data_IF_738905564823
#
_entry.id   IF_738905564823
#
_cell.length_a   1.000
_cell.length_b   1.000
_cell.length_c   1.000
_cell.angle_alpha   90.00
_cell.angle_beta   90.00
_cell.angle_gamma   90.00
#
_symmetry.space_group_name_H-M   'P 1'
#
loop_
_entity.id
_entity.type
_entity.pdbx_description
1 polymer ?
#
# COMPACT_ATOMS: atom_id res chain seq x y z
N UNK A 1 -8.58 -36.29 -63.28
CA UNK A 1 -7.88 -37.05 -61.81
C UNK A 1 -7.75 -36.25 -60.43
N UNK A 2 -8.67 -36.36 -59.89
CA UNK A 2 -9.16 -35.82 -58.35
C UNK A 2 -8.34 -36.14 -57.38
N UNK A 3 -7.54 -35.97 -56.38
CA UNK A 3 -7.07 -36.56 -55.24
C UNK A 3 -7.99 -35.79 -53.91
N UNK A 4 -8.97 -36.58 -53.53
CA UNK A 4 -9.37 -36.39 -52.28
C UNK A 4 -8.56 -36.73 -50.97
N UNK A 5 -8.39 -35.40 -50.38
CA UNK A 5 -7.71 -35.97 -48.80
C UNK A 5 -8.72 -35.66 -48.32
N UNK A 6 -8.90 -36.87 -47.09
CA UNK A 6 -9.89 -37.14 -46.06
C UNK A 6 -9.33 -36.64 -44.69
N UNK A 7 -9.88 -35.32 -44.32
CA UNK A 7 -10.02 -35.12 -43.11
C UNK A 7 -10.59 -35.55 -41.80
N UNK A 8 -10.06 -36.60 -41.10
CA UNK A 8 -10.77 -37.08 -39.87
C UNK A 8 -10.36 -35.91 -38.69
N UNK A 9 -11.75 -35.70 -38.14
CA UNK A 9 -12.09 -34.98 -36.96
C UNK A 9 -11.40 -35.07 -35.82
N UNK A 10 -10.28 -34.41 -35.38
CA UNK A 10 -9.59 -34.91 -34.15
C UNK A 10 -10.71 -34.53 -32.84
N UNK A 11 -10.66 -35.52 -32.11
CA UNK A 11 -11.49 -35.42 -31.19
C UNK A 11 -10.98 -34.22 -30.01
N UNK A 12 -11.67 -33.48 -29.73
CA UNK A 12 -11.37 -32.55 -28.46
C UNK A 12 -11.32 -33.99 -27.53
N UNK A 13 -10.31 -34.07 -26.76
CA UNK A 13 -9.53 -34.13 -25.31
C UNK A 13 -10.36 -33.04 -24.71
N UNK A 14 -11.47 -32.88 -24.22
CA UNK A 14 -11.51 -32.10 -22.76
C UNK A 14 -10.53 -32.13 -21.91
N UNK A 15 -9.42 -31.77 -21.22
CA UNK A 15 -8.34 -31.54 -20.19
C UNK A 15 -9.54 -31.33 -19.48
N UNK A 16 -9.92 -32.16 -18.22
CA UNK A 16 -10.68 -31.39 -17.14
C UNK A 16 -9.58 -30.74 -16.16
N UNK A 17 -9.52 -29.82 -16.63
CA UNK A 17 -8.70 -28.99 -14.88
C UNK A 17 -9.17 -29.32 -14.02
N UNK A 18 -9.02 -30.13 -13.11
CA UNK A 18 -9.26 -30.76 -11.68
C UNK A 18 -8.16 -29.62 -11.16
N UNK A 19 -8.98 -28.48 -10.40
CA UNK A 19 -8.73 -27.18 -9.39
C UNK A 19 -7.81 -27.94 -8.45
N UNK A 20 -6.48 -28.42 -8.36
CA UNK A 20 -6.00 -28.92 -7.58
C UNK A 20 -6.45 -27.99 -5.68
N UNK A 21 -7.14 -28.75 -5.40
CA UNK A 21 -7.79 -28.62 -3.64
C UNK A 21 -5.90 -27.72 -2.79
N UNK A 22 -6.27 -26.55 -3.13
CA UNK A 22 -5.11 -26.20 -2.45
C UNK A 22 -5.09 -26.46 -0.98
N UNK A 23 -3.69 -27.25 -0.55
CA UNK A 23 -3.35 -27.44 0.73
C UNK A 23 -3.33 -26.71 1.82
N UNK A 24 -4.58 -26.99 2.79
CA UNK A 24 -4.69 -25.95 3.89
C UNK A 24 -3.07 -25.93 4.30
N UNK A 25 -2.37 -24.78 4.78
CA UNK A 25 -1.19 -24.89 5.53
C UNK A 25 -1.64 -24.61 7.34
N UNK A 26 -0.61 -24.85 8.00
CA UNK A 26 -1.18 -25.06 9.23
C UNK A 26 -1.35 -24.26 9.61
N UNK A 27 -2.51 -24.32 11.15
CA UNK A 27 -2.35 -22.87 12.18
C UNK A 27 -1.27 -23.61 12.82
N UNK A 28 -0.53 -22.23 13.43
CA UNK A 28 0.09 -22.68 14.63
C UNK A 28 -0.27 -21.72 16.11
N UNK A 29 -1.00 -22.43 17.10
CA UNK A 29 -1.36 -21.47 18.46
C UNK A 29 -0.68 -21.04 19.10
N UNK A 30 -0.54 -20.52 19.84
CA UNK A 30 0.26 -19.71 20.89
C UNK A 30 1.63 -19.17 20.30
N UNK A 31 2.00 -18.80 19.62
CA UNK A 31 3.64 -18.87 19.27
C UNK A 31 3.86 -17.60 19.77
N UNK A 32 4.81 -17.38 19.96
CA UNK A 32 5.57 -15.56 20.37
C UNK A 32 6.42 -15.02 19.23
N UNK A 33 6.12 -14.09 19.85
CA UNK A 33 6.67 -13.37 18.60
C UNK A 33 8.09 -12.61 19.45
N UNK A 34 9.50 -13.03 18.94
CA UNK A 34 10.41 -12.87 19.40
C UNK A 34 11.64 -11.80 18.78
N UNK A 35 11.26 -10.75 17.93
CA UNK A 35 11.99 -10.15 17.13
C UNK A 35 11.73 -9.25 15.67
N UNK A 36 12.25 -8.59 15.52
CA UNK A 36 11.43 -7.50 14.12
C UNK A 36 12.68 -7.85 13.25
N UNK A 37 12.37 -8.15 12.22
CA UNK A 37 12.63 -8.03 10.84
C UNK A 37 12.79 -6.94 9.74
N UNK A 38 13.65 -6.82 8.46
CA UNK A 38 13.44 -6.09 7.55
C UNK A 38 12.01 -5.62 7.05
N UNK A 39 11.73 -4.06 6.38
CA UNK A 39 10.20 -4.09 5.77
C UNK A 39 8.88 -4.13 7.23
N UNK A 40 9.52 -4.18 8.28
CA UNK A 40 8.31 -3.97 9.31
C UNK A 40 7.65 -5.50 9.80
N UNK A 41 7.85 -6.54 9.33
CA UNK A 41 7.76 -7.91 9.31
C UNK A 41 8.46 -7.79 11.10
N UNK A 42 7.92 -8.90 11.85
CA UNK A 42 8.18 -9.60 12.92
C UNK A 42 8.47 -10.51 12.91
N UNK A 43 9.12 -11.48 13.56
CA UNK A 43 9.50 -12.99 13.48
C UNK A 43 9.59 -13.54 14.31
N UNK A 44 8.94 -14.72 14.63
CA UNK A 44 9.08 -15.76 15.14
C UNK A 44 10.13 -17.17 15.42
N UNK A 45 9.91 -18.26 15.69
CA UNK A 45 10.28 -19.19 15.29
C UNK A 45 9.55 -20.36 15.96
N UNK A 46 9.54 -21.72 15.29
CA UNK A 46 9.01 -22.56 15.95
C UNK A 46 9.74 -23.65 14.97
N UNK A 47 10.46 -24.39 15.73
CA UNK A 47 10.93 -25.88 15.03
C UNK A 47 11.79 -25.56 14.36
N UNK A 48 12.53 -24.63 14.54
CA UNK A 48 13.79 -23.99 14.04
C UNK A 48 13.11 -23.11 12.02
N UNK A 49 11.73 -23.57 12.01
CA UNK A 49 11.13 -22.58 11.07
C UNK A 49 10.93 -21.25 11.36
N UNK A 50 11.94 -20.11 10.61
CA UNK A 50 11.63 -18.57 10.73
C UNK A 50 10.25 -18.67 10.24
N UNK A 51 9.32 -17.58 11.16
CA UNK A 51 7.79 -16.90 10.38
C UNK A 51 8.03 -16.07 10.52
N UNK A 52 7.57 -15.54 9.50
CA UNK A 52 7.79 -13.48 9.27
C UNK A 52 6.49 -13.17 9.31
N UNK A 53 5.71 -12.35 10.22
CA UNK A 53 4.56 -11.98 10.77
C UNK A 53 4.15 -10.59 10.39
N UNK A 54 3.61 -9.86 9.50
CA UNK A 54 3.06 -8.72 9.37
C UNK A 54 2.11 -8.00 11.05
N UNK A 55 1.97 -6.86 11.44
CA UNK A 55 1.18 -5.91 12.18
C UNK A 55 1.53 -6.40 13.75
N UNK A 56 2.57 -6.89 14.00
CA UNK A 56 2.69 -8.10 15.57
C UNK A 56 3.75 -7.38 16.09
N UNK A 57 4.45 -7.11 17.09
CA UNK A 57 5.33 -7.17 17.42
C UNK A 57 5.97 -8.12 18.65
N UNK A 58 7.10 -7.65 19.45
CA UNK A 58 7.84 -8.98 19.84
C UNK A 58 7.11 -8.95 21.17
N UNK A 59 6.79 -10.19 21.74
CA UNK A 59 6.53 -10.30 23.00
C UNK A 59 4.55 -10.55 23.08
N UNK A 60 4.34 -10.27 21.74
CA UNK A 60 3.08 -10.91 21.37
C UNK A 60 2.82 -12.27 21.53
N UNK A 61 1.56 -13.26 21.92
CA UNK A 61 1.57 -14.34 22.11
C UNK A 61 0.10 -14.11 21.18
N UNK A 62 0.37 -15.09 20.22
CA UNK A 62 -0.74 -15.46 18.56
C UNK A 62 -0.78 -16.43 18.23
N UNK A 63 -1.94 -16.36 17.50
CA UNK A 63 -2.33 -18.04 16.47
C UNK A 63 -1.97 -17.54 15.31
N UNK A 64 -0.73 -18.31 14.46
CA UNK A 64 -0.59 -17.58 13.02
C UNK A 64 -1.00 -18.60 12.31
N UNK A 65 -1.79 -18.50 11.36
CA UNK A 65 -2.00 -18.93 9.92
C UNK A 65 -1.16 -18.94 9.00
N UNK A 66 -0.38 -20.19 8.49
CA UNK A 66 0.53 -19.89 7.92
C UNK A 66 0.30 -19.94 6.33
N UNK A 67 0.39 -18.62 5.29
CA UNK A 67 0.05 -18.08 4.15
C UNK A 67 1.29 -18.56 3.34
N UNK A 68 2.22 -19.10 3.12
CA UNK A 68 3.48 -19.44 2.78
C UNK A 68 4.09 -20.27 3.32
N UNK A 69 5.04 -20.99 2.35
CA UNK A 69 6.01 -21.90 3.23
C UNK A 69 6.66 -22.14 2.58
N UNK A 70 8.37 -21.98 2.79
CA UNK A 70 9.42 -22.51 2.11
C UNK A 70 10.49 -23.42 3.21
N UNK A 71 11.39 -23.52 2.23
CA UNK A 71 12.18 -24.87 3.09
C UNK A 71 12.94 -23.93 4.75
N UNK A 72 13.34 -23.05 4.40
CA UNK A 72 13.81 -22.64 5.46
C UNK A 72 13.32 -21.31 6.23
N UNK A 73 11.84 -20.84 5.43
CA UNK A 73 10.97 -19.81 6.72
C UNK A 73 9.35 -19.97 6.10
N UNK A 74 8.72 -19.24 6.73
CA UNK A 74 7.54 -19.02 6.55
C UNK A 74 6.77 -17.98 6.69
N UNK A 75 5.68 -17.52 6.05
CA UNK A 75 5.09 -15.96 5.97
C UNK A 75 3.64 -16.33 6.78
N UNK A 76 3.57 -15.52 7.73
CA UNK A 76 2.10 -16.13 8.54
C UNK A 76 1.32 -14.61 8.42
N UNK A 77 0.02 -15.05 8.94
CA UNK A 77 -0.80 -13.69 9.56
C UNK A 77 -1.33 -14.04 11.11
N UNK A 78 -1.10 -12.98 12.03
CA UNK A 78 -2.16 -13.47 13.02
C UNK A 78 -3.19 -13.39 12.82
N UNK A 79 -3.80 -14.41 12.91
CA UNK A 79 -5.70 -14.68 13.38
C UNK A 79 -6.40 -14.41 14.69
N UNK A 80 -5.26 -15.17 15.94
CA UNK A 80 -5.85 -14.12 17.06
C UNK A 80 -5.01 -13.96 18.14
N UNK A 81 -5.03 -13.55 18.94
CA UNK A 81 -4.46 -12.73 19.84
C UNK A 81 -4.53 -12.91 21.27
N UNK A 82 -3.75 -14.21 22.06
CA UNK A 82 -4.25 -14.13 23.24
C UNK A 82 -3.37 -13.46 24.42
N UNK A 83 -1.98 -13.04 24.15
CA UNK A 83 -1.52 -11.71 24.77
C UNK A 83 -0.68 -10.79 24.11
N UNK A 84 -1.12 -9.53 24.42
CA UNK A 84 -0.30 -8.47 23.54
C UNK A 84 0.69 -7.83 24.32
N UNK A 85 1.76 -7.52 24.00
CA UNK A 85 3.26 -7.09 24.22
C UNK A 85 3.06 -5.49 25.29
N UNK A 86 3.66 -5.38 26.23
CA UNK A 86 3.80 -3.70 26.51
C UNK A 86 4.07 -3.00 25.44
N UNK A 87 4.96 -3.84 24.53
CA UNK A 87 5.93 -2.53 23.33
C UNK A 87 4.61 -2.05 22.40
N UNK A 88 3.37 -2.74 22.36
CA UNK A 88 2.59 -1.77 21.30
C UNK A 88 2.08 -0.65 21.69
N UNK A 89 1.91 0.54 20.83
CA UNK A 89 1.24 1.39 20.84
C UNK A 89 0.31 1.14 19.85
N UNK A 90 -0.56 2.03 20.12
CA UNK A 90 -2.19 2.08 19.41
C UNK A 90 -1.68 2.82 18.22
N UNK A 91 -2.01 2.50 17.09
CA UNK A 91 -2.08 3.09 15.43
C UNK A 91 -3.00 4.55 15.44
N UNK A 92 -2.04 5.05 15.39
CA UNK A 92 -3.04 6.91 15.37
C UNK A 92 -3.47 6.77 13.84
N UNK A 93 -3.18 6.08 12.77
CA UNK A 93 -3.84 6.24 11.58
C UNK A 93 -4.81 5.00 11.18
N UNK A 94 -6.48 5.49 11.22
CA UNK A 94 -7.73 4.67 10.79
C UNK A 94 -7.05 3.80 9.57
N UNK A 95 -6.35 4.09 8.82
CA UNK A 95 -5.86 3.24 7.65
C UNK A 95 -5.05 2.18 7.86
N UNK A 96 -4.41 2.00 9.19
CA UNK A 96 -3.41 1.09 8.97
C UNK A 96 -3.85 -0.33 9.72
N UNK A 97 -2.99 -0.97 8.60
CA UNK A 97 -3.02 -2.24 8.43
C UNK A 97 -4.32 -2.50 7.67
N UNK A 98 -4.48 -2.19 6.45
CA UNK A 98 -5.28 -2.22 5.44
C UNK A 98 -4.37 -1.47 4.14
N UNK A 99 -3.91 0.34 4.39
CA UNK A 99 -3.13 1.05 3.62
C UNK A 99 -1.48 0.08 3.59
N UNK A 100 -0.91 0.12 2.25
CA UNK A 100 0.36 -0.49 2.31
C UNK A 100 1.47 0.31 2.79
N UNK A 101 1.00 1.39 2.99
CA UNK A 101 2.20 3.00 3.37
C UNK A 101 3.02 2.60 4.57
N UNK A 102 2.35 2.39 5.76
CA UNK A 102 2.92 2.35 7.22
C UNK A 102 2.86 0.92 7.88
N UNK A 103 3.92 0.65 8.50
CA UNK A 103 4.30 -1.14 9.45
C UNK A 103 4.22 -1.35 10.39
N UNK A 104 4.79 0.02 10.92
CA UNK A 104 5.14 -0.43 12.63
C UNK A 104 3.99 0.88 13.80
N UNK A 105 2.96 1.55 12.72
CA UNK A 105 2.07 2.29 14.13
C UNK A 105 2.18 1.39 15.29
N UNK A 106 1.72 0.09 15.24
CA UNK A 106 1.63 -0.43 16.29
C UNK A 106 3.20 -0.94 17.57
N UNK A 107 3.83 -0.15 16.87
CA UNK A 107 5.21 -0.51 17.84
C UNK A 107 5.56 1.21 18.06
N UNK A 108 5.98 1.52 19.20
CA UNK A 108 6.63 2.58 20.20
C UNK A 108 7.84 2.98 19.16
N UNK A 109 7.45 4.29 19.48
CA UNK A 109 8.58 4.82 18.58
C UNK A 109 9.94 4.98 18.96
N UNK A 110 10.05 4.53 20.50
CA UNK A 110 11.47 4.04 20.99
C UNK A 110 11.84 3.00 20.60
N UNK A 111 11.03 2.10 20.19
CA UNK A 111 11.19 0.62 20.10
C UNK A 111 11.58 0.05 18.57
N UNK A 112 10.83 1.27 17.68
CA UNK A 112 11.17 1.32 16.16
C UNK A 112 12.39 1.71 15.86
N UNK A 113 12.99 2.56 16.86
CA UNK A 113 14.76 3.23 16.21
C UNK A 113 15.44 1.98 16.92
N UNK A 114 15.41 1.41 18.19
CA UNK A 114 16.30 0.52 18.82
C UNK A 114 16.13 -0.78 17.99
N UNK A 115 14.93 -1.13 17.35
CA UNK A 115 15.08 -2.09 16.27
C UNK A 115 15.59 -1.64 15.07
N UNK A 116 15.40 -1.00 14.36
CA UNK A 116 16.01 -0.24 13.33
C UNK A 116 17.89 -0.14 13.92
N UNK A 117 17.97 0.49 14.99
CA UNK A 117 19.73 0.42 15.53
C UNK A 117 19.69 -1.34 15.15
N UNK A 118 19.28 -1.85 16.02
CA UNK A 118 19.71 -3.46 15.56
C UNK A 118 19.75 -4.11 14.58
N UNK A 119 18.97 -3.83 13.64
CA UNK A 119 18.94 -4.34 11.59
C UNK A 119 20.09 -3.79 11.64
N UNK A 120 20.50 -2.47 11.62
CA UNK A 120 22.15 -2.14 11.01
C UNK A 120 23.02 -2.66 11.34
N UNK A 121 23.24 -3.03 12.69
CA UNK A 121 24.17 -3.82 13.18
C UNK A 121 24.47 -4.85 12.94
N UNK A 122 23.25 -5.57 12.94
CA UNK A 122 22.97 -7.03 12.76
C UNK A 122 23.61 -7.57 10.93
N UNK A 123 23.03 -6.72 10.48
CA UNK A 123 23.22 -6.69 8.71
C UNK A 123 24.80 -6.07 8.12
N UNK A 124 25.55 -5.11 9.18
CA UNK A 124 26.95 -5.02 9.15
C UNK A 124 27.65 -6.17 9.52
N UNK A 125 27.48 -6.72 10.97
CA UNK A 125 28.31 -7.63 11.50
C UNK A 125 28.49 -9.11 11.56
N UNK A 126 27.15 -9.60 11.04
CA UNK A 126 26.46 -11.11 10.33
C UNK A 126 26.42 -10.94 9.47
N UNK A 127 25.78 -10.46 8.34
CA UNK A 127 25.91 -10.46 7.09
C UNK A 127 27.04 -9.72 6.34
N UNK A 128 27.56 -8.24 6.63
CA UNK A 128 28.58 -8.01 5.58
C UNK A 128 30.26 -8.04 6.60
N UNK A 129 30.45 -8.53 7.45
CA UNK A 129 31.28 -9.58 8.37
C UNK A 129 32.28 -8.05 8.46
N UNK A 130 31.58 -7.04 8.71
CA UNK A 130 32.70 -5.76 9.11
C UNK A 130 32.68 -5.80 10.60
N UNK A 131 34.32 -5.49 11.00
CA UNK A 131 34.35 -5.27 12.12
C UNK A 131 34.05 -3.46 12.55
N UNK A 132 32.99 -3.72 13.43
CA UNK A 132 32.70 -1.83 13.92
C UNK A 132 33.28 -1.58 14.75
N UNK A 133 33.95 -0.19 14.82
CA UNK A 133 34.72 0.52 16.19
C UNK A 133 33.08 0.27 17.33
N UNK A 134 33.26 1.92 17.88
CA UNK A 134 31.95 2.06 18.90
C UNK A 134 30.34 2.27 18.43
N UNK A 135 29.84 1.23 18.16
CA UNK A 135 28.36 1.85 17.79
C UNK A 135 27.18 2.86 18.33
N UNK A 136 27.59 3.70 17.48
CA UNK A 136 26.71 5.26 18.37
C UNK A 136 25.23 4.77 18.43
N UNK A 137 24.98 5.61 19.49
CA UNK A 137 23.11 5.46 19.49
C UNK A 137 22.24 5.75 18.06
N UNK A 138 21.29 5.52 17.58
CA UNK A 138 20.42 5.90 16.33
C UNK A 138 20.03 6.77 16.96
N UNK A 139 20.48 8.03 15.72
CA UNK A 139 19.61 9.26 15.87
C UNK A 139 18.18 9.00 15.76
N UNK A 140 16.67 9.85 16.31
CA UNK A 140 15.66 9.50 16.13
C UNK A 140 15.34 10.80 15.35
N UNK A 141 14.05 10.89 15.07
CA UNK A 141 13.54 12.38 14.46
C UNK A 141 12.67 12.88 15.33
N UNK A 142 12.46 14.20 15.36
CA UNK A 142 11.95 14.99 16.70
C UNK A 142 10.56 14.81 16.23
N UNK A 143 9.66 14.73 14.77
CA UNK A 143 8.51 14.55 13.90
C UNK A 143 8.47 13.12 13.93
N UNK A 144 7.62 12.28 14.18
CA UNK A 144 6.93 11.32 14.43
C UNK A 144 5.77 10.88 13.16
N UNK A 145 5.05 12.33 12.95
CA UNK A 145 3.94 12.22 11.97
C UNK A 145 4.73 13.22 11.15
N UNK A 146 3.81 13.80 10.04
CA UNK A 146 3.87 14.90 9.09
C UNK A 146 5.15 14.95 8.54
N UNK A 147 6.03 14.32 8.87
CA UNK A 147 7.25 14.63 8.49
C UNK A 147 7.92 14.11 7.03
N UNK A 148 7.05 13.50 6.05
CA UNK A 148 7.19 13.18 4.50
C UNK A 148 7.38 15.10 3.82
N UNK A 149 7.89 15.14 3.24
CA UNK A 149 8.25 16.48 2.45
C UNK A 149 7.44 16.10 0.62
N UNK A 150 7.33 14.50 0.27
CA UNK A 150 6.55 14.40 -0.91
C UNK A 150 5.50 12.98 -0.54
N UNK A 151 3.97 13.35 -1.04
CA UNK A 151 3.36 11.78 -1.23
C UNK A 151 2.70 11.92 -2.92
N UNK A 152 2.27 10.67 -3.08
CA UNK A 152 1.88 10.28 -4.41
C UNK A 152 0.55 9.64 -4.62
N UNK A 153 -0.46 9.85 -4.62
CA UNK A 153 -1.56 9.71 -4.70
C UNK A 153 -2.62 8.71 -6.11
N UNK A 154 -2.85 7.79 -5.90
CA UNK A 154 -3.69 7.50 -7.55
C UNK A 154 -4.85 7.47 -7.41
N UNK A 155 -5.75 8.09 -8.80
CA UNK A 155 -6.64 7.97 -9.06
C UNK A 155 -7.39 6.74 -9.59
N UNK A 156 -8.51 5.91 -9.02
CA UNK A 156 -8.72 4.83 -9.77
C UNK A 156 -10.00 4.86 -9.76
N UNK A 157 -11.10 4.23 -10.68
CA UNK A 157 -12.10 3.52 -10.76
C UNK A 157 -12.44 2.27 -10.03
N UNK A 158 -11.44 1.73 -9.04
CA UNK A 158 -11.19 0.70 -8.42
C UNK A 158 -11.29 0.32 -7.07
N UNK A 159 -12.07 0.89 -6.17
CA UNK A 159 -11.68 1.44 -5.09
C UNK A 159 -11.67 0.05 -4.13
N UNK A 160 -10.98 -0.19 -2.82
CA UNK A 160 -10.74 -1.42 -2.42
C UNK A 160 -11.69 -1.08 -1.27
N UNK A 161 -12.76 -1.95 -1.09
CA UNK A 161 -14.02 -1.97 0.20
C UNK A 161 -12.91 -2.59 1.31
N UNK A 162 -13.43 -2.15 2.39
CA UNK A 162 -13.03 -2.98 3.97
C UNK A 162 -13.99 -4.07 4.17
N UNK A 163 -13.13 -5.14 5.14
CA UNK A 163 -14.23 -5.97 5.57
C UNK A 163 -15.42 -5.53 6.24
N UNK A 164 -15.48 -4.62 6.39
CA UNK A 164 -16.71 -4.06 7.43
C UNK A 164 -18.02 -3.77 5.92
N UNK A 165 -17.50 -2.96 4.89
CA UNK A 165 -18.07 -2.63 3.83
C UNK A 165 -18.65 -3.92 3.23
N UNK A 166 -17.78 -4.83 2.88
CA UNK A 166 -18.38 -6.03 2.59
C UNK A 166 -19.30 -6.67 2.88
N UNK A 167 -18.95 -7.06 4.41
CA UNK A 167 -20.14 -7.69 5.02
C UNK A 167 -21.63 -6.92 4.92
N UNK A 168 -21.39 -5.63 4.88
CA UNK A 168 -22.63 -5.17 4.75
C UNK A 168 -23.59 -5.38 3.73
N UNK A 169 -22.85 -5.98 2.60
CA UNK A 169 -23.84 -6.42 1.47
C UNK A 169 -24.51 -5.07 0.84
N UNK A 170 -23.87 -3.68 0.94
CA UNK A 170 -24.05 -2.73 0.28
C UNK A 170 -23.24 -2.43 -1.27
N UNK A 171 -24.40 -2.28 -2.22
CA UNK A 171 -23.98 -2.10 -3.49
C UNK A 171 -23.46 -0.54 -3.16
N UNK A 172 -22.04 0.07 -3.55
CA UNK A 172 -21.81 1.03 -3.65
C UNK A 172 -21.78 1.59 -5.04
N UNK A 173 -22.68 3.23 -5.49
CA UNK A 173 -22.61 3.50 -6.42
C UNK A 173 -21.29 4.21 -7.34
N UNK A 174 -20.53 4.62 -5.89
CA UNK A 174 -19.24 5.56 -6.01
C UNK A 174 -18.57 4.22 -6.34
N UNK A 175 -17.66 4.30 -7.04
CA UNK A 175 -16.36 2.97 -6.71
C UNK A 175 -15.19 3.85 -7.35
N UNK A 176 -14.74 4.90 -7.80
CA UNK A 176 -13.89 5.90 -7.60
C UNK A 176 -13.09 6.12 -6.43
N UNK A 177 -11.79 6.09 -6.24
CA UNK A 177 -10.99 6.15 -4.90
C UNK A 177 -10.17 7.26 -5.57
N UNK A 178 -9.18 7.87 -4.69
CA UNK A 178 -7.81 8.30 -4.33
C UNK A 178 -7.15 7.79 -3.15
N UNK A 179 -6.23 8.10 -3.13
CA UNK A 179 -5.26 7.13 -2.38
C UNK A 179 -4.07 6.44 -2.52
N UNK A 180 -4.29 5.33 -1.60
CA UNK A 180 -3.25 4.60 -2.11
C UNK A 180 -3.48 2.71 -2.44
N UNK A 181 -2.70 2.18 -3.12
CA UNK A 181 -2.76 0.62 -3.58
C UNK A 181 -3.15 -0.07 -2.33
N UNK A 182 -3.66 -1.70 -2.05
CA UNK A 182 -3.47 -2.34 -1.13
C UNK A 182 -2.13 -3.15 -1.61
N UNK A 183 -1.65 -3.51 -0.68
CA UNK A 183 -0.51 -4.40 -0.65
C UNK A 183 -1.09 -5.75 -1.54
N UNK A 184 -0.87 -6.63 -2.64
CA UNK A 184 -0.89 -7.66 -3.61
C UNK A 184 -2.18 -7.10 -4.12
N UNK A 185 -2.80 -5.95 -4.04
CA UNK A 185 -3.73 -6.14 -5.21
C UNK A 185 -3.45 -4.79 -5.77
N UNK A 186 -2.83 -4.85 -6.94
CA UNK A 186 -2.10 -3.45 -8.01
C UNK A 186 -3.21 -2.36 -8.60
N UNK A 187 -4.53 -3.49 -9.04
CA UNK A 187 -5.25 -2.09 -9.43
C UNK A 187 -6.54 -1.89 -8.65
N UNK A 188 -6.16 -1.87 -7.03
CA UNK A 188 -7.06 -1.69 -5.95
C UNK A 188 -6.54 -0.50 -5.53
N UNK A 189 -7.05 0.59 -4.99
CA UNK A 189 -6.63 2.01 -3.92
C UNK A 189 -7.91 1.95 -3.08
N UNK A 190 -7.73 1.89 -2.04
CA UNK A 190 -7.73 2.43 -0.92
C UNK A 190 -8.35 4.14 -0.56
N UNK A 191 -9.42 4.27 -0.49
CA UNK A 191 -9.56 5.91 -0.59
C UNK A 191 -9.21 6.20 1.22
N UNK A 192 -8.90 7.34 0.99
CA UNK A 192 -7.68 7.90 1.73
C UNK A 192 -8.55 9.26 2.47
N UNK A 193 -8.78 9.41 3.89
CA UNK A 193 -9.68 10.91 3.78
C UNK A 193 -8.04 11.49 4.69
N UNK A 194 -7.62 11.00 5.56
CA UNK A 194 -6.14 11.48 6.25
C UNK A 194 -5.07 10.31 6.33
N UNK A 195 -4.38 11.22 5.65
CA UNK A 195 -2.37 10.46 5.89
C UNK A 195 -1.57 11.59 6.83
N UNK A 196 -1.04 11.03 7.70
CA UNK A 196 -0.31 11.55 8.88
C UNK A 196 1.04 11.67 8.49
N UNK A 197 1.59 11.31 7.52
CA UNK A 197 2.81 11.41 6.65
C UNK A 197 3.39 12.96 6.42
N UNK A 198 2.87 13.47 5.88
CA UNK A 198 2.36 14.51 5.01
C UNK A 198 1.89 15.61 5.74
N UNK A 199 2.34 16.86 5.78
CA UNK A 199 1.37 18.15 6.16
C UNK A 199 0.44 18.10 6.33
N UNK A 200 -0.91 18.62 6.82
CA UNK A 200 -2.21 18.07 6.81
C UNK A 200 -2.85 19.22 5.09
N UNK A 201 -2.28 20.19 4.46
CA UNK A 201 -2.84 21.05 3.42
C UNK A 201 -3.23 20.24 2.59
N UNK A 202 -1.79 18.50 2.50
CA UNK A 202 -1.56 17.39 1.29
C UNK A 202 -3.42 16.65 1.77
N UNK A 203 -3.41 17.06 2.30
CA UNK A 203 -5.22 16.14 2.40
C UNK A 203 -6.18 17.15 2.44
N UNK A 204 -5.93 18.44 2.95
CA UNK A 204 -6.87 19.01 2.00
C UNK A 204 -7.08 18.81 0.61
N UNK A 205 -5.89 19.07 0.20
CA UNK A 205 -5.56 19.45 -1.71
C UNK A 205 -6.15 18.06 -1.98
N UNK A 206 -5.88 16.79 -1.51
CA UNK A 206 -6.46 15.50 -2.05
C UNK A 206 -8.01 15.82 -2.13
N UNK A 207 -8.33 15.70 -0.87
CA UNK A 207 -9.91 15.56 -0.90
C UNK A 207 -10.47 16.92 -1.73
N UNK A 208 -10.29 17.86 -0.98
CA UNK A 208 -10.91 18.68 -2.51
C UNK A 208 -10.56 18.69 -4.51
N UNK A 209 -10.04 17.90 -4.78
CA UNK A 209 -9.67 17.53 -5.79
C UNK A 209 -10.59 16.48 -6.34
N UNK A 210 -10.17 15.37 -5.11
CA UNK A 210 -11.19 14.32 -5.29
C UNK A 210 -12.91 14.95 -5.21
N UNK A 211 -13.36 15.62 -4.47
CA UNK A 211 -15.23 16.20 -4.34
C UNK A 211 -15.39 16.69 -5.29
N UNK A 212 -14.44 17.42 -6.21
CA UNK A 212 -14.79 18.32 -7.19
C UNK A 212 -14.75 17.75 -8.92
N UNK A 213 -13.72 16.36 -8.27
CA UNK A 213 -13.55 15.45 -9.44
C UNK A 213 -14.96 14.68 -9.17
N UNK A 214 -15.68 14.04 -8.03
CA UNK A 214 -16.69 13.55 -8.39
C UNK A 214 -18.13 14.16 -8.67
N UNK A 215 -18.38 15.58 -8.47
CA UNK A 215 -19.20 16.55 -8.51
C UNK A 215 -19.36 16.78 -10.09
N UNK A 216 -18.17 16.67 -10.65
CA UNK A 216 -17.94 17.06 -12.07
C UNK A 216 -17.75 15.93 -13.17
N UNK A 217 -18.20 14.73 -12.43
CA UNK A 217 -18.30 13.48 -13.45
C UNK A 217 -16.75 13.09 -14.05
N UNK A 218 -15.55 13.69 -13.36
CA UNK A 218 -13.97 13.19 -14.01
C UNK A 218 -14.24 11.54 -13.69
N UNK A 219 -12.99 11.58 -15.22
CA UNK A 219 -12.81 9.72 -15.11
C UNK A 219 -11.94 9.82 -14.34
N UNK A 220 -12.30 8.72 -13.41
CA UNK A 220 -10.58 8.12 -12.84
C UNK A 220 -9.93 7.19 -13.42
N UNK A 221 -8.73 6.36 -13.39
CA UNK A 221 -8.21 6.05 -13.92
C UNK A 221 -8.33 4.18 -13.89
N UNK A 222 -8.75 3.57 -14.93
CA UNK A 222 -8.35 1.93 -14.89
C UNK A 222 -7.17 1.72 -15.15
N UNK A 223 -6.75 1.03 -14.31
CA UNK A 223 -5.17 0.20 -14.70
C UNK A 223 -5.23 -0.84 -15.81
N UNK A 224 -6.24 -1.83 -15.29
CA UNK A 224 -6.43 -3.03 -16.23
C UNK A 224 -6.59 -2.90 -17.91
N UNK A 225 -8.18 -1.09 -17.89
CA UNK A 225 -8.18 -1.43 -19.55
C UNK A 225 -7.60 -0.07 -19.74
N UNK A 226 -6.69 0.62 -19.03
CA UNK A 226 -5.82 1.80 -19.61
C UNK A 226 -6.55 3.45 -19.93
N UNK A 227 -8.04 3.12 -19.20
CA UNK A 227 -8.50 4.01 -19.67
C UNK A 227 -9.00 4.99 -18.39
N UNK A 228 -9.75 6.49 -18.60
CA UNK A 228 -10.16 7.57 -17.63
C UNK A 228 -9.03 8.34 -17.59
N UNK A 229 -9.17 9.70 -16.96
CA UNK A 229 -8.51 10.78 -17.08
C UNK A 229 -7.80 11.12 -15.88
N UNK A 230 -7.86 11.11 -14.77
CA UNK A 230 -7.05 11.22 -13.70
C UNK A 230 -6.49 9.93 -13.18
N UNK A 231 -4.95 10.02 -12.78
CA UNK A 231 -4.25 8.86 -12.65
C UNK A 231 -3.70 8.93 -11.40
N UNK A 232 -2.60 10.08 -11.06
CA UNK A 232 -2.16 10.51 -9.93
C UNK A 232 -1.90 11.47 -9.95
N UNK A 233 -1.48 12.03 -8.33
CA UNK A 233 -1.62 13.35 -8.21
C UNK A 233 -0.29 13.22 -6.97
N UNK A 234 0.73 14.54 -7.15
CA UNK A 234 1.89 14.38 -6.35
C UNK A 234 1.61 15.50 -5.29
N UNK A 235 1.73 15.60 -4.25
CA UNK A 235 1.94 16.59 -3.22
C UNK A 235 3.18 17.03 -2.92
N UNK A 236 4.06 18.17 -3.38
CA UNK A 236 5.41 18.40 -2.41
C UNK A 236 5.42 19.48 -2.06
N UNK A 237 6.05 19.51 -0.66
CA UNK A 237 6.28 20.66 0.26
C UNK A 237 7.74 20.61 0.36
N UNK A 238 8.72 22.12 0.50
CA UNK A 238 9.43 22.43 0.93
C UNK A 238 9.69 22.66 2.66
N UNK A 239 10.52 22.62 3.15
CA UNK A 239 11.08 23.42 4.70
C UNK A 239 11.18 24.65 4.37
N UNK A 240 11.27 25.59 3.36
CA UNK A 240 11.08 27.37 2.95
C UNK A 240 9.44 27.53 2.89
N UNK A 241 8.85 26.57 2.96
CA UNK A 241 6.98 26.66 2.53
C UNK A 241 6.61 26.70 1.48
N UNK A 242 7.51 26.52 -0.18
CA UNK A 242 6.83 25.74 -1.16
C UNK A 242 5.76 24.95 -1.17
N UNK A 243 5.00 24.83 -2.14
CA UNK A 243 3.71 23.98 -1.89
C UNK A 243 3.89 23.50 -3.85
N UNK A 244 4.25 22.61 -4.03
CA UNK A 244 3.95 21.63 -5.79
C UNK A 244 2.89 20.96 -5.68
N UNK A 245 2.10 21.14 -6.59
CA UNK A 245 1.24 19.84 -7.23
C UNK A 245 0.77 19.46 -8.57
N UNK A 246 0.87 18.62 -8.54
CA UNK A 246 1.19 18.14 -9.78
C UNK A 246 0.16 17.09 -10.43
N UNK A 247 -0.20 17.13 -11.24
CA UNK A 247 -1.77 16.01 -11.48
C UNK A 247 -1.49 15.43 -12.80
N UNK A 248 -1.08 14.38 -12.58
CA UNK A 248 -0.96 13.01 -14.24
C UNK A 248 -2.21 12.18 -14.66
N UNK A 249 -2.14 12.60 -15.68
CA UNK A 249 -3.62 12.73 -16.62
C UNK A 249 -3.24 11.89 -17.92
N UNK A 250 -4.55 11.19 -18.30
CA UNK A 250 -4.29 10.90 -19.81
C UNK A 250 -5.41 11.69 -20.47
N UNK A 251 -5.11 12.22 -21.22
CA UNK A 251 -5.56 13.52 -22.16
C UNK A 251 -6.42 12.87 -23.77
N UNK A 252 -6.91 12.29 -24.39
CA UNK A 252 -7.10 12.46 -25.65
C UNK A 252 -7.37 13.23 -26.51
N UNK A 253 -8.68 14.43 -26.06
CA UNK A 253 -9.44 15.48 -26.25
C UNK A 253 -8.82 16.96 -26.46
N UNK A 254 -9.18 17.75 -26.69
CA UNK A 254 -9.09 18.79 -26.34
C UNK A 254 -10.49 19.14 -25.42
N UNK A 255 -11.77 18.31 -25.15
CA UNK A 255 -12.45 18.55 -24.17
C UNK A 255 -12.09 17.95 -23.00
N UNK A 256 -11.24 17.08 -23.55
CA UNK A 256 -10.23 16.83 -21.60
C UNK A 256 -9.29 17.57 -20.92
N UNK A 257 -8.56 18.00 -22.22
CA UNK A 257 -7.51 19.30 -22.06
C UNK A 257 -8.36 19.98 -21.57
N UNK A 258 -9.47 21.03 -21.66
CA UNK A 258 -10.21 22.11 -20.96
C UNK A 258 -10.80 21.72 -19.67
N UNK A 259 -11.20 20.27 -19.81
CA UNK A 259 -11.92 19.48 -18.22
C UNK A 259 -10.53 19.74 -17.15
N UNK A 260 -9.47 19.37 -18.15
CA UNK A 260 -8.04 19.91 -17.21
C UNK A 260 -7.84 21.33 -16.42
N UNK A 261 -8.39 21.84 -17.26
CA UNK A 261 -7.82 23.49 -17.40
C UNK A 261 -8.82 24.13 -16.09
N UNK A 262 -10.27 23.50 -15.99
CA UNK A 262 -11.08 23.95 -15.18
C UNK A 262 -11.09 23.15 -13.65
N UNK A 263 -10.40 21.50 -13.81
CA UNK A 263 -10.03 21.56 -12.33
C UNK A 263 -8.54 22.28 -11.99
N UNK A 264 -7.70 22.47 -12.94
CA UNK A 264 -6.49 23.20 -12.06
C UNK A 264 -6.57 24.90 -11.80
N UNK A 265 -7.94 25.46 -12.53
CA UNK A 265 -8.38 26.82 -11.99
C UNK A 265 -8.63 26.88 -10.97
N UNK A 266 -9.66 25.38 -10.20
CA UNK A 266 -10.12 25.51 -8.97
C UNK A 266 -9.40 24.98 -7.83
N UNK A 267 -8.34 24.30 -8.35
CA UNK A 267 -7.38 24.12 -7.50
C UNK A 267 -6.53 25.24 -6.97
N UNK A 268 -6.24 26.22 -7.91
CA UNK A 268 -5.46 27.52 -8.08
C UNK A 268 -6.35 28.39 -7.24
N UNK A 269 -7.57 28.43 -7.07
CA UNK A 269 -8.50 29.36 -6.42
C UNK A 269 -8.56 29.19 -4.96
N UNK A 270 -8.94 27.78 -4.92
CA UNK A 270 -8.89 27.33 -3.48
C UNK A 270 -7.87 27.38 -3.15
N UNK A 271 -6.36 27.19 -3.25
CA UNK A 271 -5.38 26.82 -2.27
C UNK A 271 -4.20 28.48 -2.81
N UNK A 272 -4.09 29.43 -3.04
CA UNK A 272 -3.69 30.39 -3.40
C UNK A 272 -2.37 29.91 -2.70
N UNK A 273 -2.04 29.35 -2.16
CA UNK A 273 -0.55 28.94 -1.13
C UNK A 273 0.12 27.93 -1.91
N UNK A 274 -0.59 27.66 -2.97
CA UNK A 274 0.34 26.67 -4.14
C UNK A 274 1.60 26.97 -5.11
N UNK A 275 2.45 27.24 -4.63
CA UNK A 275 3.82 27.81 -5.82
C UNK A 275 4.17 27.01 -7.10
N UNK A 276 3.88 25.73 -7.05
CA UNK A 276 3.98 25.54 -8.55
C UNK A 276 2.97 24.35 -8.53
N UNK A 277 1.66 24.67 -9.50
CA UNK A 277 0.87 23.82 -9.98
C UNK A 277 0.63 23.73 -11.16
N UNK A 278 0.78 21.94 -11.36
CA UNK A 278 1.24 21.46 -12.74
C UNK A 278 0.40 20.22 -13.10
N UNK A 279 0.67 20.08 -14.40
CA UNK A 279 0.00 18.88 -14.74
C UNK A 279 0.87 18.25 -16.30
N UNK A 280 0.95 17.11 -15.88
CA UNK A 280 1.24 15.58 -17.37
C UNK A 280 0.92 14.93 -17.85
N UNK A 281 0.34 15.16 -18.91
CA UNK A 281 -0.44 14.24 -20.01
C UNK A 281 1.07 13.20 -20.08
N UNK A 282 0.32 11.64 -19.70
CA UNK A 282 0.80 10.66 -19.66
C UNK A 282 0.14 9.46 -19.99
N UNK A 283 -0.11 9.47 -21.64
CA UNK A 283 -1.15 8.38 -22.28
C UNK A 283 -0.26 7.44 -22.33
N UNK A 284 0.63 7.15 -22.22
CA UNK A 284 1.49 5.24 -22.45
C UNK A 284 0.84 4.27 -21.27
N UNK A 285 0.70 3.38 -21.91
CA UNK A 285 0.57 1.82 -21.34
C UNK A 285 1.51 1.94 -20.10
N UNK A 286 0.76 1.45 -18.72
CA UNK A 286 1.98 1.33 -17.37
C UNK A 286 2.02 -0.08 -17.16
#
# INVERSE_FOLDING_TARGET
>A
MGLFCNFAPKSDLYKIDVARKKKELPLLEKVTITDVAAEGKAVAKVNDLVIFVPYVVPGDVVDLQIKRKKNHYAEAVAVKFHEKSSMRAEPFCQHYGVCGGCKWQCLSYQDQIRYKQKQVYDNLTRIGKVELPEFMPILGSEKTMFYRNKLEFTFSNKRWLTEEEVKQDVKYDQMNAVGFHIPGAFDKVLAIEKCWLQDDISNQIRNAIRDFAYEHNYEFFDLRSQEGMLRNMMVRTSSTGELMVLLQCKITSDAELDKMKVLLQFVADKFPQITSLLYVINNKCN
#
